data_IF_390314751825
#
_entry.id   IF_390314751825
#
_cell.length_a   1.000
_cell.length_b   1.000
_cell.length_c   1.000
_cell.angle_alpha   90.00
_cell.angle_beta   90.00
_cell.angle_gamma   90.00
#
_symmetry.space_group_name_H-M   'P 1'
#
loop_
_entity.id
_entity.type
_entity.pdbx_description
1 polymer ?
#
# COMPACT_ATOMS: atom_id res chain seq x y z
N UNK A 1 36.80 -12.42 -10.48
CA UNK A 1 35.11 -13.11 -11.22
C UNK A 1 34.59 -12.13 -11.38
N UNK A 2 34.05 -12.86 -12.35
CA UNK A 2 32.38 -11.84 -12.93
C UNK A 2 31.15 -12.33 -12.09
N UNK A 3 31.13 -11.00 -11.18
CA UNK A 3 29.55 -10.85 -10.17
C UNK A 3 28.17 -11.24 -11.13
N UNK A 4 27.97 -12.64 -10.54
CA UNK A 4 26.84 -13.10 -11.00
C UNK A 4 25.48 -11.97 -10.86
N UNK A 5 24.93 -11.83 -11.95
CA UNK A 5 23.73 -10.54 -12.22
C UNK A 5 22.84 -11.19 -12.40
N UNK A 6 21.27 -11.30 -11.96
CA UNK A 6 19.96 -11.76 -12.52
C UNK A 6 19.50 -10.64 -12.30
N UNK A 7 17.92 -11.23 -13.54
CA UNK A 7 16.96 -9.58 -13.23
C UNK A 7 16.72 -9.54 -12.06
N UNK A 8 15.97 -8.19 -11.81
CA UNK A 8 15.44 -7.78 -10.45
C UNK A 8 13.89 -8.47 -10.45
N UNK A 9 13.57 -8.48 -11.70
CA UNK A 9 11.99 -9.44 -11.02
C UNK A 9 12.44 -10.52 -10.88
N UNK A 10 13.08 -11.76 -11.15
CA UNK A 10 13.49 -13.06 -10.70
C UNK A 10 14.03 -12.77 -9.34
N UNK A 11 14.70 -12.07 -9.04
CA UNK A 11 15.82 -11.69 -7.54
C UNK A 11 14.92 -11.39 -6.75
N UNK A 12 13.81 -10.30 -6.97
CA UNK A 12 12.92 -10.21 -6.01
C UNK A 12 12.42 -11.16 -5.23
N UNK A 13 11.72 -12.04 -6.34
CA UNK A 13 10.83 -13.47 -6.11
C UNK A 13 12.20 -14.19 -5.62
N UNK A 14 13.18 -14.84 -6.03
CA UNK A 14 14.54 -15.78 -5.69
C UNK A 14 14.90 -15.26 -4.06
N UNK A 15 14.38 -14.14 -3.45
CA UNK A 15 14.63 -13.42 -2.36
C UNK A 15 13.53 -13.64 -1.48
N UNK A 16 12.57 -14.42 -2.21
CA UNK A 16 11.03 -14.00 -1.04
C UNK A 16 10.54 -12.56 -0.83
N UNK A 17 11.17 -11.79 -1.45
CA UNK A 17 10.78 -10.17 -0.86
C UNK A 17 9.43 -9.94 -1.85
N UNK A 18 8.69 -10.62 -2.21
CA UNK A 18 7.27 -10.57 -3.26
C UNK A 18 7.05 -12.22 -3.70
N UNK A 19 5.73 -12.38 -3.19
CA UNK A 19 5.41 -13.79 -3.48
C UNK A 19 5.38 -14.59 -4.93
N UNK A 20 5.37 -13.20 -6.30
CA UNK A 20 5.12 -13.22 -7.51
C UNK A 20 5.82 -12.58 -8.77
N UNK A 21 6.45 -12.69 -9.58
CA UNK A 21 6.93 -12.52 -10.50
C UNK A 21 6.19 -11.30 -10.96
N UNK A 22 4.95 -11.32 -11.78
CA UNK A 22 3.65 -10.46 -11.64
C UNK A 22 3.75 -9.24 -10.86
N UNK A 23 4.08 -9.57 -9.12
CA UNK A 23 3.83 -8.62 -8.26
C UNK A 23 5.16 -7.88 -8.10
N UNK A 24 6.84 -8.33 -8.69
CA UNK A 24 7.69 -8.07 -8.75
C UNK A 24 7.74 -6.82 -9.63
N UNK A 25 7.35 -7.36 -11.02
CA UNK A 25 7.19 -6.14 -12.00
C UNK A 25 6.44 -4.96 -12.07
N UNK A 26 4.85 -5.12 -10.86
CA UNK A 26 4.51 -4.29 -10.25
C UNK A 26 5.20 -3.39 -9.32
N UNK A 27 6.22 -3.59 -8.29
CA UNK A 27 6.74 -2.94 -7.40
C UNK A 27 7.79 -2.26 -8.16
N UNK A 28 8.33 -2.69 -9.03
CA UNK A 28 9.52 -2.23 -9.78
C UNK A 28 8.77 -1.32 -10.32
N UNK A 29 7.93 -1.15 -11.26
CA UNK A 29 7.56 0.28 -12.38
C UNK A 29 7.18 0.87 -11.34
N UNK A 30 6.36 0.61 -10.29
CA UNK A 30 5.78 1.49 -9.14
C UNK A 30 6.84 2.47 -8.58
N UNK A 31 8.09 2.16 -9.16
CA UNK A 31 9.18 2.88 -8.20
C UNK A 31 9.23 2.59 -6.85
N UNK A 32 8.99 1.24 -6.25
CA UNK A 32 9.08 0.82 -5.02
C UNK A 32 10.06 0.13 -4.70
N UNK A 33 11.51 0.07 -5.40
CA UNK A 33 12.38 -0.90 -5.37
C UNK A 33 13.78 -0.28 -5.38
N UNK A 34 14.70 -0.39 -4.20
CA UNK A 34 15.82 0.54 -4.64
C UNK A 34 16.52 -0.64 -4.47
N UNK A 35 17.65 -0.73 -5.37
CA UNK A 35 18.77 -1.42 -5.26
C UNK A 35 20.23 -0.84 -4.91
N UNK A 36 21.05 -0.91 -3.80
CA UNK A 36 22.21 -0.23 -3.39
C UNK A 36 21.71 1.34 -3.27
N UNK A 37 20.97 1.56 -2.77
CA UNK A 37 20.43 2.90 -2.69
C UNK A 37 19.41 3.98 -3.86
N UNK A 38 19.33 2.78 -5.25
CA UNK A 38 19.11 3.47 -6.14
C UNK A 38 17.81 3.06 -6.78
N UNK A 39 16.58 3.94 -6.98
CA UNK A 39 15.26 3.33 -7.62
C UNK A 39 15.83 2.96 -8.81
N UNK A 40 15.26 1.45 -9.08
CA UNK A 40 15.43 1.14 -10.31
C UNK A 40 13.41 0.22 -10.97
N UNK A 41 13.34 0.95 -12.15
CA UNK A 41 12.20 1.05 -13.10
C UNK A 41 12.17 -0.12 -13.60
N UNK A 42 12.66 -0.70 -13.91
CA UNK A 42 13.35 -1.46 -14.70
C UNK A 42 13.28 -2.98 -14.30
N UNK A 43 12.36 -4.31 -14.70
CA UNK A 43 11.84 -5.29 -14.29
C UNK A 43 13.34 -6.03 -14.63
N UNK A 44 13.60 -5.79 -16.25
CA UNK A 44 15.15 -6.66 -16.49
C UNK A 44 16.34 -6.26 -16.69
N UNK A 45 16.34 -5.04 -15.09
CA UNK A 45 18.00 -4.57 -14.87
C UNK A 45 18.62 -5.85 -14.46
N UNK A 46 19.71 -6.37 -14.79
CA UNK A 46 20.63 -7.22 -14.27
C UNK A 46 21.31 -6.51 -12.81
N UNK A 47 21.16 -7.13 -12.17
CA UNK A 47 21.61 -6.87 -10.52
C UNK A 47 22.11 -7.78 -10.01
N UNK A 48 23.63 -7.27 -9.46
CA UNK A 48 24.48 -8.51 -8.35
C UNK A 48 23.82 -9.24 -7.35
N UNK A 49 23.50 -10.63 -7.58
CA UNK A 49 23.31 -11.50 -6.71
C UNK A 49 23.26 -10.86 -5.23
N UNK A 50 24.29 -10.35 -5.19
CA UNK A 50 24.93 -9.31 -3.53
C UNK A 50 24.61 -7.82 -3.67
N UNK A 51 23.82 -7.50 -4.37
CA UNK A 51 23.16 -6.38 -4.28
C UNK A 51 21.99 -6.06 -3.01
N UNK A 52 22.14 -4.91 -1.83
CA UNK A 52 21.13 -4.53 -1.16
C UNK A 52 20.08 -4.14 -1.71
N UNK A 53 19.06 -4.93 -1.60
CA UNK A 53 17.59 -4.81 -2.32
C UNK A 53 16.66 -4.26 -1.33
N UNK A 54 16.09 -3.51 -1.26
CA UNK A 54 14.82 -2.54 -0.54
C UNK A 54 13.71 -2.62 -1.33
N UNK A 55 12.36 -2.77 -0.66
CA UNK A 55 10.81 -2.49 -0.92
C UNK A 55 11.15 -1.70 -0.41
N UNK A 56 10.03 -0.10 -0.75
CA UNK A 56 9.55 0.84 0.11
C UNK A 56 8.33 0.11 0.64
N UNK A 57 8.34 0.49 1.80
CA UNK A 57 7.17 -0.01 2.61
C UNK A 57 5.96 0.43 2.22
N UNK A 58 5.09 -0.77 1.92
CA UNK A 58 3.67 -0.36 1.93
C UNK A 58 3.14 -0.01 2.73
N UNK A 59 2.15 1.32 2.38
CA UNK A 59 1.41 2.17 2.77
C UNK A 59 0.64 1.57 4.06
N UNK A 60 0.29 1.85 4.97
CA UNK A 60 -0.56 1.18 6.41
C UNK A 60 -2.24 1.54 5.47
N UNK A 61 -2.44 2.59 4.63
CA UNK A 61 -3.66 2.38 4.68
C UNK A 61 -3.42 2.16 2.78
N UNK A 62 -4.71 1.86 2.32
CA UNK A 62 -4.75 1.88 0.85
C UNK A 62 -4.83 2.95 -0.10
N UNK A 63 -4.79 4.06 0.56
CA UNK A 63 -4.29 5.53 -0.10
C UNK A 63 -3.36 6.36 1.07
N UNK A 64 -2.84 7.40 0.33
CA UNK A 64 -1.64 8.52 1.06
C UNK A 64 -2.97 9.07 1.84
N UNK A 65 -4.23 9.15 1.52
CA UNK A 65 -4.81 10.44 2.52
C UNK A 65 -4.90 10.06 3.68
N UNK A 66 -4.62 8.72 4.13
CA UNK A 66 -5.57 8.03 5.34
C UNK A 66 -4.00 8.80 6.33
N UNK A 67 -2.72 9.00 5.92
CA UNK A 67 -1.74 9.97 7.11
C UNK A 67 -2.37 11.61 7.93
N UNK A 68 -3.43 11.78 6.75
CA UNK A 68 -3.83 13.60 7.41
C UNK A 68 -5.15 12.68 8.61
N UNK A 69 -5.82 12.13 8.09
CA UNK A 69 -6.61 11.24 9.34
C UNK A 69 -5.85 10.37 10.56
N UNK A 70 -5.02 9.75 10.17
CA UNK A 70 -4.23 9.34 11.41
C UNK A 70 -3.64 10.38 12.24
N UNK A 71 -2.69 11.48 11.10
CA UNK A 71 -2.57 12.44 12.28
C UNK A 71 -3.20 13.18 13.03
N UNK A 72 -4.85 13.71 12.60
CA UNK A 72 -5.54 13.85 13.12
C UNK A 72 -6.68 13.27 14.34
N UNK A 73 -6.39 11.76 14.32
CA UNK A 73 -6.83 11.34 15.16
C UNK A 73 -5.79 11.14 16.65
N UNK A 74 -4.36 11.11 16.74
CA UNK A 74 -3.97 10.90 17.21
C UNK A 74 -3.47 12.47 18.21
N UNK A 75 -3.67 13.74 17.40
CA UNK A 75 -3.32 15.02 17.36
C UNK A 75 -4.32 15.60 18.50
N UNK A 76 -5.69 15.24 17.99
CA UNK A 76 -7.10 15.55 18.56
C UNK A 76 -7.57 14.92 19.64
N UNK A 77 -6.36 13.46 19.66
CA UNK A 77 -6.26 12.31 21.28
C UNK A 77 -8.52 12.08 20.64
N UNK A 78 -8.44 11.76 19.58
CA UNK A 78 -9.94 10.96 19.26
C UNK A 78 -9.78 9.67 19.25
N UNK A 79 -10.96 9.29 20.03
CA UNK A 79 -11.31 7.72 20.14
C UNK A 79 -12.23 7.24 19.05
N UNK A 80 -12.31 6.61 17.80
CA UNK A 80 -13.69 6.07 17.20
C UNK A 80 -13.69 4.32 17.28
N UNK A 81 -13.24 3.90 18.34
CA UNK A 81 -13.64 2.14 18.85
C UNK A 81 -15.07 2.23 18.86
N UNK A 82 -15.80 1.55 18.40
CA UNK A 82 -17.42 1.48 18.90
C UNK A 82 -17.66 2.12 17.51
N UNK A 83 -18.13 3.82 16.85
CA UNK A 83 -18.39 4.46 16.39
C UNK A 83 -18.88 4.13 14.89
N UNK A 84 -20.20 4.64 14.57
CA UNK A 84 -20.42 4.42 13.47
C UNK A 84 -19.89 6.15 12.58
N UNK A 85 -19.05 5.83 11.49
CA UNK A 85 -18.65 7.00 11.03
C UNK A 85 -18.87 7.43 9.65
N UNK A 86 -18.95 8.54 8.96
CA UNK A 86 -18.82 9.16 8.01
C UNK A 86 -17.80 9.68 7.30
N UNK A 87 -17.23 9.09 6.37
CA UNK A 87 -16.14 8.94 5.61
C UNK A 87 -16.68 9.90 4.41
N UNK A 88 -16.59 11.22 4.00
CA UNK A 88 -17.37 11.90 2.98
C UNK A 88 -16.46 12.27 1.93
N UNK A 89 -16.16 11.99 0.33
CA UNK A 89 -14.81 11.98 -0.59
C UNK A 89 -14.28 11.09 -0.10
N UNK A 90 -14.84 9.40 0.16
CA UNK A 90 -13.76 8.83 0.54
C UNK A 90 -13.02 8.16 -0.96
N UNK A 91 -13.31 8.64 -1.88
CA UNK A 91 -12.28 8.27 -3.01
C UNK A 91 -11.32 6.78 -3.17
N UNK A 92 -10.48 6.39 -2.82
CA UNK A 92 -9.64 5.33 -2.99
C UNK A 92 -9.90 4.88 -1.75
N UNK A 93 -10.70 5.21 -0.45
CA UNK A 93 -10.95 4.65 0.87
C UNK A 93 -10.00 5.11 2.13
N UNK A 94 -8.45 6.06 1.89
CA UNK A 94 -8.12 6.54 2.69
C UNK A 94 -8.42 6.85 3.86
N UNK A 95 -9.17 7.42 4.32
CA UNK A 95 -9.82 7.36 5.46
C UNK A 95 -10.49 6.64 6.13
N UNK A 96 -11.78 6.08 5.48
CA UNK A 96 -12.53 4.48 5.69
C UNK A 96 -10.88 3.36 6.01
N UNK A 97 -10.35 3.12 5.93
CA UNK A 97 -9.28 2.02 6.51
C UNK A 97 -8.59 2.52 7.45
N UNK A 98 -8.33 3.97 7.77
CA UNK A 98 -7.81 4.26 9.11
C UNK A 98 -9.06 4.30 10.03
N UNK A 99 -10.34 4.73 9.55
CA UNK A 99 -11.58 4.82 10.61
C UNK A 99 -11.35 3.12 11.26
N UNK A 100 -11.58 2.41 10.47
CA UNK A 100 -12.04 0.30 10.16
C UNK A 100 -11.11 -0.12 11.31
N UNK A 101 -9.33 0.66 11.00
CA UNK A 101 -8.04 0.05 11.53
C UNK A 101 -8.40 0.71 13.03
N UNK A 102 -8.65 1.67 13.08
CA UNK A 102 -9.54 2.22 14.68
C UNK A 102 -10.45 1.78 15.66
N UNK A 103 -11.06 0.68 15.10
CA UNK A 103 -11.92 -0.19 15.67
C UNK A 103 -13.68 0.92 15.43
N UNK A 104 -13.66 1.46 14.33
CA UNK A 104 -15.07 2.09 13.60
C UNK A 104 -15.78 0.63 13.45
N UNK A 105 -16.76 0.60 14.18
CA UNK A 105 -17.97 -0.45 13.27
C UNK A 105 -18.43 -0.59 12.85
N UNK A 106 -18.97 0.68 11.70
CA UNK A 106 -19.17 0.75 10.51
C UNK A 106 -18.90 2.21 10.15
N UNK A 107 -18.60 2.13 8.57
CA UNK A 107 -18.53 3.57 7.97
C UNK A 107 -19.14 3.88 6.71
N UNK A 108 -20.02 4.57 6.87
CA UNK A 108 -20.37 4.97 5.57
C UNK A 108 -19.34 5.88 4.54
N UNK A 109 -19.30 5.09 3.51
CA UNK A 109 -18.26 5.93 2.56
C UNK A 109 -18.65 6.18 1.28
N UNK A 110 -19.30 7.70 1.45
CA UNK A 110 -19.71 8.42 0.39
C UNK A 110 -19.08 9.29 -0.53
N UNK A 111 -19.17 9.06 -1.65
CA UNK A 111 -18.72 9.68 -3.01
C UNK A 111 -19.40 9.72 -3.79
N UNK A 112 -18.99 10.89 -5.07
CA UNK A 112 -19.62 11.41 -5.99
C UNK A 112 -19.49 10.13 -7.07
N UNK A 113 -17.89 10.08 -7.22
CA UNK A 113 -17.65 9.22 -7.88
C UNK A 113 -18.08 7.49 -7.98
N UNK A 114 -17.93 6.81 -8.89
CA UNK A 114 -18.67 5.60 -9.29
C UNK A 114 -16.75 4.47 -9.28
N UNK A 115 -17.21 3.43 -8.35
CA UNK A 115 -15.86 2.35 -8.42
C UNK A 115 -14.51 2.53 -8.31
N UNK A 116 -14.50 4.06 -6.91
CA UNK A 116 -12.86 4.22 -6.69
C UNK A 116 -12.65 3.67 -5.79
N UNK A 117 -13.28 3.22 -4.97
CA UNK A 117 -13.08 2.05 -3.50
C UNK A 117 -12.02 0.99 -4.15
N UNK A 118 -11.56 0.92 -2.79
CA UNK A 118 -10.42 -0.20 -2.98
C UNK A 118 -11.06 -1.88 -2.56
N UNK A 119 -11.25 -2.54 -3.34
CA UNK A 119 -11.75 -3.62 -3.33
C UNK A 119 -11.91 -4.19 -2.15
N UNK A 120 -10.81 -4.40 -1.28
CA UNK A 120 -10.66 -5.30 0.29
C UNK A 120 -11.46 -4.48 0.86
N UNK A 121 -11.89 -2.86 0.62
CA UNK A 121 -12.80 -2.49 1.63
C UNK A 121 -14.28 -2.56 1.22
N UNK A 122 -14.39 -2.65 -0.17
CA UNK A 122 -15.66 -2.10 -0.95
C UNK A 122 -16.37 -3.47 -0.43
N UNK A 123 -15.69 -5.01 -0.27
CA UNK A 123 -16.26 -6.16 0.53
C UNK A 123 -16.33 -6.42 2.34
N UNK A 124 -15.45 -4.98 2.79
CA UNK A 124 -16.12 -5.04 4.07
C UNK A 124 -17.08 -4.91 4.69
N UNK A 125 -17.52 -6.19 5.20
CA UNK A 125 -19.09 -6.06 5.97
C UNK A 125 -19.58 -4.85 6.80
N UNK A 126 -18.49 -3.82 7.78
CA UNK A 126 -18.28 -2.77 8.47
C UNK A 126 -18.60 -1.54 7.09
N UNK A 127 -18.33 -1.45 5.62
CA UNK A 127 -18.34 -0.67 4.93
C UNK A 127 -19.75 -0.57 4.21
N UNK A 128 -20.91 0.80 4.07
CA UNK A 128 -21.64 1.00 3.17
C UNK A 128 -21.40 1.60 1.96
N UNK A 129 -21.96 1.85 0.78
CA UNK A 129 -21.08 2.59 -0.26
C UNK A 129 -22.64 3.13 -1.24
#
# INVERSE_FOLDING_TARGET
>A
MAKKKERLDKLLVARELVPTRSKAQGVILAGEVLVDGTMVDKPGTAVSLEANIELKAQLPYVGRGGFKLAGALETFALDVTGAICADVGACTGGFTDVLLQNGAVRVYAIDVGYGQLDWSLRQDERVVV
#
